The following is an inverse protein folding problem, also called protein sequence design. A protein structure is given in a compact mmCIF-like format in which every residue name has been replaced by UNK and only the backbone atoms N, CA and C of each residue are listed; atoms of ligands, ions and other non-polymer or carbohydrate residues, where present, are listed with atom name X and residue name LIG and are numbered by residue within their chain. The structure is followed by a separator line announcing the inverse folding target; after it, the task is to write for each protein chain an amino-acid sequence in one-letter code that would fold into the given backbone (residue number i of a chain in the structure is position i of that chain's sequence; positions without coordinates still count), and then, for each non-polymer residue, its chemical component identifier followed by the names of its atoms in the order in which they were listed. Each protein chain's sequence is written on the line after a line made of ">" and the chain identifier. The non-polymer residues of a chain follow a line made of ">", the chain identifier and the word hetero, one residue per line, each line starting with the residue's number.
data_IF_155694026330
#
_entry.id   IF_155694026330
#
_cell.length_a   1.000
_cell.length_b   1.000
_cell.length_c   1.000
_cell.angle_alpha   90.00
_cell.angle_beta   90.00
_cell.angle_gamma   90.00
#
_symmetry.space_group_name_H-M   'P 1'
#
loop_
_entity.id
_entity.type
_entity.pdbx_description
1 polymer ?
#
# COMPACT_ATOMS: atom_id res chain seq x y z
N UNK A 1 -9.14 -2.47 -18.27
CA UNK A 1 -9.59 -2.73 -19.12
C UNK A 1 -8.50 -2.75 -21.09
N UNK A 2 -7.95 -1.55 -20.13
CA UNK A 2 -6.77 -1.60 -21.52
C UNK A 2 -6.24 -2.73 -21.82
N UNK A 3 -5.24 -3.28 -20.76
CA UNK A 3 -4.86 -4.16 -20.77
C UNK A 3 -4.92 -5.55 -21.38
N UNK A 4 -6.61 -5.69 -21.06
CA UNK A 4 -7.12 -6.76 -21.75
C UNK A 4 -7.05 -6.91 -22.93
N UNK A 5 -7.67 -5.41 -23.61
CA UNK A 5 -8.19 -5.01 -24.84
C UNK A 5 -6.87 -5.49 -25.74
N UNK A 6 -5.26 -4.99 -25.30
CA UNK A 6 -4.18 -4.86 -26.00
C UNK A 6 -3.50 -6.45 -25.66
N UNK A 7 -4.06 -7.50 -24.77
CA UNK A 7 -3.84 -8.77 -24.77
C UNK A 7 -4.80 -9.52 -25.44
N UNK A 8 -5.73 -9.04 -25.82
CA UNK A 8 -6.74 -10.02 -27.01
C UNK A 8 -6.45 -9.35 -28.77
N UNK A 9 -5.96 -8.17 -28.50
CA UNK A 9 -5.44 -7.53 -29.75
C UNK A 9 -4.50 -8.23 -30.45
N UNK A 10 -3.28 -8.36 -29.52
CA UNK A 10 -2.19 -8.66 -29.97
C UNK A 10 -1.71 -10.51 -30.24
N UNK A 11 -2.96 -10.87 -29.69
CA UNK A 11 -3.03 -12.63 -29.69
C UNK A 11 -1.93 -13.15 -28.69
N UNK A 12 -2.08 -12.38 -27.43
CA UNK A 12 -0.99 -13.34 -26.78
C UNK A 12 -0.93 -13.98 -25.97
N UNK A 13 -0.07 -15.01 -25.60
CA UNK A 13 -0.12 -15.85 -24.65
C UNK A 13 0.24 -15.63 -23.07
N UNK A 14 0.88 -14.45 -23.20
CA UNK A 14 1.31 -13.41 -22.17
C UNK A 14 1.17 -11.99 -22.28
N UNK A 15 0.87 -11.61 -21.13
CA UNK A 15 1.04 -10.24 -21.40
C UNK A 15 1.13 -9.75 -19.61
N UNK A 16 2.06 -8.55 -19.96
CA UNK A 16 3.16 -8.39 -18.75
C UNK A 16 2.65 -7.26 -18.97
N UNK A 17 2.54 -6.05 -17.33
CA UNK A 17 2.43 -4.77 -17.27
C UNK A 17 3.68 -4.46 -16.25
N UNK A 18 4.11 -3.40 -17.37
CA UNK A 18 6.08 -2.93 -16.49
C UNK A 18 6.17 -1.97 -16.28
N UNK A 19 6.96 -1.48 -15.31
CA UNK A 19 6.92 -0.01 -14.65
C UNK A 19 8.49 0.04 -14.44
N UNK A 20 8.97 1.55 -14.54
CA UNK A 20 10.17 1.82 -14.31
C UNK A 20 10.36 2.14 -13.30
N UNK A 21 11.99 1.15 -12.58
CA UNK A 21 12.13 1.71 -11.22
C UNK A 21 13.59 1.69 -11.22
N UNK A 22 13.73 2.83 -10.14
CA UNK A 22 15.26 2.96 -10.00
C UNK A 22 16.12 2.09 -9.28
N UNK A 23 15.47 0.79 -8.72
CA UNK A 23 15.90 0.00 -8.02
C UNK A 23 15.26 -1.38 -8.87
N UNK A 24 15.82 -1.69 -9.56
CA UNK A 24 15.36 -2.97 -10.51
C UNK A 24 15.67 -4.29 -9.75
N UNK A 25 16.82 -4.64 -9.64
CA UNK A 25 17.49 -5.76 -8.43
C UNK A 25 16.18 -6.22 -7.67
N UNK A 26 15.56 -5.62 -6.89
CA UNK A 26 14.38 -5.81 -6.37
C UNK A 26 12.86 -6.53 -6.91
N UNK A 27 13.26 -6.81 -8.13
CA UNK A 27 11.71 -7.11 -8.92
C UNK A 27 12.57 -8.45 -10.17
N UNK A 28 11.24 -8.83 -10.17
CA UNK A 28 11.71 -9.58 -11.99
C UNK A 28 11.41 -8.34 -13.18
N UNK A 29 13.03 -8.52 -13.56
CA UNK A 29 13.30 -7.55 -14.44
C UNK A 29 13.29 -7.71 -15.97
N UNK A 30 12.38 -7.22 -17.14
CA UNK A 30 12.06 -7.76 -18.42
C UNK A 30 13.20 -6.77 -19.34
N UNK A 31 13.97 -7.64 -19.79
CA UNK A 31 14.77 -6.85 -20.98
C UNK A 31 13.96 -6.78 -21.96
N UNK A 32 14.06 -5.94 -22.83
CA UNK A 32 12.95 -5.41 -24.05
C UNK A 32 13.83 -5.12 -25.08
N UNK A 33 13.48 -5.65 -26.42
CA UNK A 33 14.44 -4.94 -27.51
C UNK A 33 13.56 -5.06 -28.63
N UNK A 34 13.68 -3.90 -29.81
CA UNK A 34 12.78 -3.61 -30.44
C UNK A 34 11.19 -3.87 -30.19
N UNK A 35 10.82 -3.37 -29.33
CA UNK A 35 9.46 -3.81 -28.89
C UNK A 35 9.32 -5.34 -28.71
N UNK A 36 9.82 -6.14 -28.25
CA UNK A 36 9.75 -7.38 -27.76
C UNK A 36 10.80 -7.55 -26.65
N UNK A 37 9.79 -8.57 -25.34
CA UNK A 37 10.60 -8.84 -24.42
C UNK A 37 11.38 -10.13 -24.88
N UNK A 38 12.87 -9.65 -24.70
CA UNK A 38 13.85 -11.14 -24.53
C UNK A 38 14.12 -11.84 -24.00
N UNK A 39 14.26 -11.48 -22.61
CA UNK A 39 14.27 -11.93 -21.58
C UNK A 39 13.74 -11.59 -20.10
N UNK A 40 13.32 -12.60 -19.03
CA UNK A 40 12.91 -12.19 -17.78
C UNK A 40 13.43 -12.68 -16.55
N UNK A 41 14.19 -12.22 -15.49
CA UNK A 41 14.72 -12.86 -14.55
C UNK A 41 14.70 -12.08 -13.32
N UNK A 42 14.48 -12.96 -12.44
CA UNK A 42 13.60 -12.47 -11.00
C UNK A 42 15.31 -11.95 -10.38
N UNK A 43 14.93 -10.67 -9.43
CA UNK A 43 15.83 -10.04 -8.45
C UNK A 43 17.05 -10.51 -9.44
N UNK A 44 17.75 -10.08 -10.56
CA UNK A 44 19.39 -9.92 -10.85
C UNK A 44 20.31 -9.42 -10.42
N UNK A 45 21.30 -9.78 -9.91
CA UNK A 45 22.32 -8.83 -9.28
C UNK A 45 22.98 -7.95 -10.42
N UNK A 46 22.91 -8.04 -11.18
CA UNK A 46 23.17 -7.07 -12.54
C UNK A 46 22.16 -6.93 -13.97
N UNK A 47 20.89 -6.36 -13.61
CA UNK A 47 19.62 -5.50 -14.17
C UNK A 47 20.38 -5.47 -15.31
N UNK A 48 19.26 -6.13 -16.48
CA UNK A 48 19.70 -5.46 -17.94
C UNK A 48 18.56 -4.24 -18.16
N UNK A 49 17.80 -3.97 -17.59
CA UNK A 49 16.74 -2.30 -17.76
C UNK A 49 16.09 -2.36 -16.74
N UNK A 50 15.56 -1.43 -16.74
CA UNK A 50 15.05 -0.81 -15.34
C UNK A 50 13.14 -1.03 -15.49
N UNK A 51 13.25 -1.73 -16.66
CA UNK A 51 11.47 -2.38 -16.58
C UNK A 51 11.63 -3.60 -15.35
N UNK A 52 10.76 -3.12 -14.02
CA UNK A 52 10.15 -4.29 -13.30
C UNK A 52 8.79 -4.95 -13.31
N UNK A 53 8.42 -6.17 -13.32
CA UNK A 53 7.62 -6.80 -13.57
C UNK A 53 6.70 -6.41 -12.01
N UNK A 54 5.18 -5.36 -12.80
CA UNK A 54 5.02 -4.69 -11.68
C UNK A 54 3.45 -5.89 -10.83
N UNK A 55 3.33 -7.14 -11.40
CA UNK A 55 2.68 -8.35 -10.19
C UNK A 55 1.04 -7.80 -11.34
N UNK A 56 0.92 -7.75 -11.98
CA UNK A 56 -0.22 -7.59 -13.35
C UNK A 56 -0.03 -8.34 -14.69
N UNK A 57 -0.68 -9.77 -14.34
CA UNK A 57 -0.47 -10.04 -15.37
C UNK A 57 -1.85 -10.63 -16.25
N UNK A 58 -1.51 -11.17 -17.87
CA UNK A 58 -2.67 -11.80 -18.21
C UNK A 58 -2.30 -12.90 -19.28
N UNK A 59 -2.74 -13.78 -19.10
CA UNK A 59 -2.41 -15.69 -19.68
C UNK A 59 -3.18 -15.69 -20.25
N UNK A 60 -3.47 -16.87 -21.20
CA UNK A 60 -3.84 -18.13 -21.58
C UNK A 60 -3.51 -19.41 -20.83
N UNK A 61 -4.26 -20.62 -21.36
CA UNK A 61 -3.80 -21.48 -20.59
C UNK A 61 -2.35 -21.88 -20.60
N UNK A 62 -1.66 -21.95 -21.43
CA UNK A 62 -0.11 -22.38 -21.57
C UNK A 62 0.74 -22.18 -19.86
N UNK A 63 0.00 -21.05 -19.41
CA UNK A 63 0.79 -20.68 -18.16
C UNK A 63 0.35 -21.73 -16.91
N UNK A 64 -0.13 -22.55 -17.43
CA UNK A 64 -0.46 -23.70 -16.12
C UNK A 64 0.64 -25.07 -17.21
N UNK A 65 1.04 -25.16 -18.14
CA UNK A 65 2.11 -25.84 -18.24
C UNK A 65 3.45 -25.22 -17.82
N UNK A 66 3.59 -23.74 -17.78
CA UNK A 66 4.73 -23.09 -17.57
C UNK A 66 4.84 -23.29 -15.94
N UNK A 67 4.12 -23.12 -15.32
CA UNK A 67 3.93 -23.35 -13.61
C UNK A 67 4.47 -24.77 -13.26
N UNK A 68 4.21 -25.72 -13.97
CA UNK A 68 4.16 -27.06 -13.61
C UNK A 68 5.45 -27.50 -14.30
N UNK A 69 6.02 -26.75 -15.20
CA UNK A 69 7.77 -27.19 -15.27
C UNK A 69 8.75 -26.04 -14.91
N UNK A 70 8.57 -25.02 -13.96
CA UNK A 70 9.45 -24.30 -13.16
C UNK A 70 9.97 -24.72 -12.24
N UNK A 71 11.05 -24.75 -11.95
CA UNK A 71 11.94 -24.99 -10.48
C UNK A 71 12.09 -24.44 -9.43
N UNK A 72 12.11 -24.56 -8.22
CA UNK A 72 12.41 -23.67 -7.27
C UNK A 72 13.78 -22.94 -7.17
N UNK A 73 13.89 -21.52 -7.12
CA UNK A 73 14.70 -20.76 -7.51
C UNK A 73 15.93 -21.20 -5.95
N UNK A 74 17.04 -20.64 -6.38
CA UNK A 74 18.38 -20.68 -5.20
C UNK A 74 17.65 -20.26 -3.60
N UNK A 75 16.55 -19.41 -3.48
CA UNK A 75 15.59 -19.17 -2.31
C UNK A 75 14.63 -20.12 -2.28
N UNK A 76 14.56 -20.93 -2.92
CA UNK A 76 13.91 -22.46 -2.23
C UNK A 76 12.12 -21.79 -2.49
N UNK A 77 11.88 -20.80 -3.77
CA UNK A 77 10.43 -20.46 -4.38
C UNK A 77 10.35 -20.31 -5.69
N UNK A 78 9.28 -20.67 -5.45
CA UNK A 78 8.68 -21.20 -7.08
C UNK A 78 8.44 -19.19 -7.98
N UNK A 79 9.15 -19.09 -8.67
CA UNK A 79 9.10 -17.65 -9.24
C UNK A 79 8.18 -17.66 -10.36
N UNK A 80 7.64 -16.40 -10.34
CA UNK A 80 6.66 -16.30 -11.61
C UNK A 80 7.43 -15.31 -12.79
N UNK A 81 8.38 -14.83 -12.31
CA UNK A 81 9.59 -14.63 -13.25
C UNK A 81 10.17 -15.65 -14.45
N UNK A 82 10.20 -17.25 -13.51
CA UNK A 82 10.18 -18.24 -14.02
C UNK A 82 9.82 -18.65 -15.37
N UNK A 83 8.69 -18.67 -14.74
CA UNK A 83 7.48 -19.21 -15.85
C UNK A 83 7.03 -18.22 -17.07
N UNK A 84 7.52 -17.05 -16.67
CA UNK A 84 7.09 -15.99 -17.87
C UNK A 84 8.86 -16.29 -18.85
N UNK A 85 9.85 -16.96 -18.30
CA UNK A 85 11.06 -16.73 -19.13
C UNK A 85 10.46 -18.32 -19.69
N UNK A 86 10.12 -18.79 -19.14
CA UNK A 86 9.81 -20.75 -19.75
C UNK A 86 8.49 -20.56 -20.96
N UNK A 87 7.87 -19.86 -20.66
CA UNK A 87 6.99 -19.39 -21.90
C UNK A 87 7.63 -18.80 -22.87
N UNK A 88 8.73 -17.68 -22.80
CA UNK A 88 9.75 -17.13 -23.89
C UNK A 88 10.08 -18.05 -24.29
N UNK A 89 11.39 -18.90 -23.78
CA UNK A 89 11.99 -19.67 -24.42
C UNK A 89 11.15 -20.95 -25.34
N UNK A 90 9.65 -21.33 -25.00
CA UNK A 90 9.03 -22.05 -25.76
C UNK A 90 8.35 -21.26 -26.98
N UNK A 91 8.75 -20.12 -26.87
CA UNK A 91 8.65 -19.45 -28.29
C UNK A 91 7.23 -18.62 -28.40
N UNK A 92 6.52 -18.87 -27.16
CA UNK A 92 5.32 -18.23 -26.73
C UNK A 92 4.95 -16.63 -26.88
N UNK A 93 4.23 -16.22 -27.48
CA UNK A 93 4.04 -14.58 -27.92
C UNK A 93 4.05 -13.91 -26.50
N UNK A 94 4.69 -13.00 -26.05
CA UNK A 94 4.72 -12.70 -25.00
C UNK A 94 4.78 -11.16 -25.24
N UNK A 95 3.52 -10.04 -25.05
CA UNK A 95 3.77 -8.80 -25.02
C UNK A 95 3.60 -8.19 -23.59
N UNK A 96 3.74 -6.92 -23.89
CA UNK A 96 3.89 -6.04 -22.80
C UNK A 96 3.13 -4.28 -23.08
N UNK A 97 2.85 -4.02 -21.82
CA UNK A 97 2.37 -2.83 -21.77
C UNK A 97 3.05 -1.67 -20.85
N UNK A 98 3.61 -0.42 -20.61
CA UNK A 98 4.55 0.57 -19.70
C UNK A 98 2.70 0.64 -18.91
N UNK A 99 2.94 1.11 -17.46
CA UNK A 99 2.31 1.93 -16.57
C UNK A 99 2.82 2.95 -17.08
N UNK A 100 1.69 4.06 -17.24
CA UNK A 100 1.67 5.34 -17.16
C UNK A 100 1.49 6.13 -15.77
N UNK A 101 2.52 6.80 -15.23
CA UNK A 101 1.98 7.35 -13.71
C UNK A 101 3.17 6.62 -13.07
N UNK A 102 2.12 6.48 -11.36
CA UNK A 102 3.29 6.05 -10.24
C UNK A 102 2.71 4.42 -10.02
N UNK A 103 3.91 4.00 -10.22
CA UNK A 103 3.74 2.24 -9.19
C UNK A 103 4.50 2.26 -7.70
N UNK A 104 3.67 1.34 -6.94
CA UNK A 104 4.50 0.94 -5.87
C UNK A 104 4.25 -0.06 -5.65
N UNK A 105 5.56 -0.96 -5.42
CA UNK A 105 5.16 -2.36 -4.90
C UNK A 105 4.73 -2.10 -2.61
N UNK A 106 4.34 -3.43 -2.38
CA UNK A 106 3.58 -2.68 -1.33
C UNK A 106 4.27 -4.05 -0.21
N UNK A 107 5.00 -4.56 -0.58
CA UNK A 107 6.17 -5.73 0.23
C UNK A 107 6.32 -5.51 1.62
N UNK A 108 6.54 -4.41 1.69
CA UNK A 108 6.94 -3.98 3.24
C UNK A 108 5.72 -3.29 4.18
N UNK A 109 5.62 -2.89 5.26
CA UNK A 109 4.89 -2.46 5.69
C UNK A 109 4.98 -0.15 5.68
N UNK A 110 6.65 0.11 5.88
CA UNK A 110 6.64 1.24 5.35
C UNK A 110 6.23 1.55 3.99
N UNK A 111 6.10 0.77 3.04
CA UNK A 111 5.67 0.68 1.49
C UNK A 111 4.01 1.39 1.67
N UNK A 112 3.39 0.43 2.75
CA UNK A 112 2.10 1.14 2.75
C UNK A 112 1.90 2.56 2.50
N UNK A 113 2.59 3.11 3.87
CA UNK A 113 2.43 4.53 4.10
C UNK A 113 2.98 5.08 2.88
N UNK A 114 3.97 5.19 2.17
CA UNK A 114 4.24 5.90 0.94
C UNK A 114 3.01 5.67 0.04
N UNK A 115 2.70 4.24 -0.21
CA UNK A 115 1.06 3.95 -0.85
C UNK A 115 0.02 5.35 -0.62
N UNK A 116 0.31 5.08 0.48
CA UNK A 116 -1.04 6.13 1.34
C UNK A 116 -0.92 7.52 1.05
N UNK A 117 0.62 7.76 1.39
CA UNK A 117 0.75 9.41 0.49
C UNK A 117 0.51 9.79 -1.15
N UNK A 118 0.66 8.51 -1.79
CA UNK A 118 0.97 9.16 -2.98
C UNK A 118 -1.18 9.11 -3.11
N UNK A 119 -1.75 8.21 -2.38
CA UNK A 119 -3.08 8.12 -2.43
C UNK A 119 -3.79 9.40 -2.46
N UNK A 120 -3.13 10.62 -1.47
CA UNK A 120 -4.34 11.01 -0.30
C UNK A 120 -3.40 12.43 -0.88
N UNK A 121 -2.14 12.32 -2.13
CA UNK A 121 -2.12 13.51 -2.86
C UNK A 121 -3.09 13.95 -3.49
N UNK A 122 -3.78 12.97 -4.22
CA UNK A 122 -5.25 13.05 -5.02
C UNK A 122 -6.53 13.59 -4.85
N UNK A 123 -6.60 13.22 -3.60
CA UNK A 123 -7.78 13.23 -3.10
C UNK A 123 -8.65 14.56 -3.41
N UNK A 124 -9.73 14.99 -2.87
CA UNK A 124 -10.67 16.34 -3.01
C UNK A 124 -11.40 16.05 -1.51
N UNK A 125 -11.37 17.90 -1.24
CA UNK A 125 -11.89 17.94 0.14
C UNK A 125 -13.77 16.82 0.23
N UNK A 126 -14.06 16.26 1.29
CA UNK A 126 -15.42 16.15 0.99
C UNK A 126 -15.88 15.69 2.59
N UNK A 127 -16.55 16.58 3.02
CA UNK A 127 -17.01 16.54 4.18
C UNK A 127 -18.80 16.29 4.48
N UNK A 128 -18.84 15.09 5.00
CA UNK A 128 -20.04 14.13 5.66
C UNK A 128 -21.12 14.19 6.65
N UNK A 129 -19.34 14.49 7.73
CA UNK A 129 -19.74 13.89 8.83
C UNK A 129 -19.89 15.85 10.01
N UNK A 130 -20.05 15.58 10.78
CA UNK A 130 -20.31 17.03 12.25
C UNK A 130 -18.93 17.79 12.60
N UNK A 131 -18.78 18.74 12.23
CA UNK A 131 -17.14 19.58 12.91
C UNK A 131 -17.94 20.84 13.72
N UNK A 132 -17.50 20.54 15.38
CA UNK A 132 -18.00 22.02 16.11
C UNK A 132 -17.19 23.34 15.86
N UNK A 133 -18.09 24.22 16.72
CA UNK A 133 -17.19 25.40 16.10
C UNK A 133 -15.64 25.58 16.84
N UNK A 134 -15.41 24.80 17.49
CA UNK A 134 -14.26 24.91 18.14
C UNK A 134 -12.96 23.69 17.36
N UNK A 135 -13.14 23.30 16.47
CA UNK A 135 -12.52 22.75 15.41
C UNK A 135 -12.19 23.04 14.25
N UNK A 136 -10.53 22.85 13.67
CA UNK A 136 -10.09 23.62 12.84
C UNK A 136 -10.06 22.22 11.64
N UNK A 137 -9.83 22.90 10.68
CA UNK A 137 -10.20 21.71 8.61
C UNK A 137 -9.21 22.35 8.15
N UNK A 138 -7.97 22.32 7.43
CA UNK A 138 -7.27 23.38 6.49
C UNK A 138 -6.64 21.85 5.76
N UNK A 139 -6.38 22.55 4.59
CA UNK A 139 -5.72 21.77 3.51
C UNK A 139 -7.65 21.00 2.61
N UNK A 140 -6.82 19.63 2.50
CA UNK A 140 -7.47 18.56 1.36
C UNK A 140 -7.95 17.51 2.47
N UNK A 141 -9.37 17.49 3.00
CA UNK A 141 -9.69 16.43 4.23
C UNK A 141 -10.76 15.80 3.39
N UNK A 142 -10.86 14.74 3.81
CA UNK A 142 -12.03 13.92 3.71
C UNK A 142 -12.59 13.57 5.67
N UNK A 143 -14.31 13.54 5.63
CA UNK A 143 -14.78 13.19 6.67
C UNK A 143 -16.06 11.92 6.35
N UNK A 144 -15.93 11.07 6.63
CA UNK A 144 -16.99 9.85 6.39
C UNK A 144 -18.22 10.80 6.97
N UNK A 145 -19.25 9.75 6.43
CA UNK A 145 -20.90 9.95 7.17
C UNK A 145 -20.62 9.43 9.02
N UNK A 146 -21.70 10.50 9.24
CA UNK A 146 -21.68 10.17 10.80
C UNK A 146 -21.11 10.15 11.53
N UNK A 147 -19.55 10.86 11.13
CA UNK A 147 -18.25 11.11 12.11
C UNK A 147 -18.47 12.24 12.82
N UNK A 148 -17.64 12.54 13.76
CA UNK A 148 -17.66 13.82 14.96
C UNK A 148 -16.23 14.17 14.81
N UNK A 149 -16.26 15.81 14.91
CA UNK A 149 -15.46 16.27 15.09
C UNK A 149 -15.17 17.18 15.69
N UNK A 150 -14.67 17.14 17.70
CA UNK A 150 -15.00 18.47 18.77
C UNK A 150 -13.70 18.91 19.20
N UNK A 151 -13.63 19.75 18.97
CA UNK A 151 -12.30 20.63 19.63
C UNK A 151 -11.12 20.20 19.49
N UNK A 152 -10.73 19.71 18.23
CA UNK A 152 -9.93 19.13 17.46
C UNK A 152 -9.16 19.80 16.39
N UNK A 153 -7.82 19.61 15.89
CA UNK A 153 -7.46 20.42 14.46
C UNK A 153 -7.09 19.20 13.44
N UNK A 154 -7.62 18.97 12.32
CA UNK A 154 -7.54 18.39 11.24
C UNK A 154 -6.34 18.77 10.58
N UNK A 155 -5.80 18.98 9.76
CA UNK A 155 -4.82 19.04 8.60
C UNK A 155 -4.38 18.09 7.81
N UNK A 156 -4.90 19.01 6.78
CA UNK A 156 -4.94 17.67 5.15
C UNK A 156 -3.38 17.46 4.40
N UNK A 157 -3.28 16.93 3.41
CA UNK A 157 -4.33 15.52 2.88
C UNK A 157 -4.52 14.31 4.06
N UNK A 158 -5.59 14.31 4.65
CA UNK A 158 -6.20 13.17 5.89
C UNK A 158 -7.30 12.79 5.27
N UNK A 159 -7.58 11.58 5.55
CA UNK A 159 -9.43 10.66 5.26
C UNK A 159 -9.70 10.21 6.65
N UNK A 160 -10.68 10.60 7.05
CA UNK A 160 -11.26 10.10 8.40
C UNK A 160 -12.62 8.93 7.35
N UNK A 161 -12.60 8.07 7.91
CA UNK A 161 -13.93 7.04 7.68
C UNK A 161 -15.14 7.41 8.41
N UNK A 162 -16.28 6.68 8.13
CA UNK A 162 -17.31 6.96 8.95
C UNK A 162 -17.96 6.53 10.04
N UNK A 163 -18.76 6.82 10.89
CA UNK A 163 -19.14 6.87 12.61
C UNK A 163 -17.66 6.81 12.99
N UNK A 164 -16.71 7.40 12.59
CA UNK A 164 -15.18 7.97 13.83
C UNK A 164 -15.84 9.16 14.08
N UNK A 165 -15.11 9.17 16.20
CA UNK A 165 -14.93 9.96 16.56
C UNK A 165 -13.80 10.71 16.92
N UNK A 166 -13.25 11.99 16.50
CA UNK A 166 -12.29 12.75 16.65
C UNK A 166 -12.40 13.62 17.53
N UNK A 167 -11.66 14.12 19.30
CA UNK A 167 -12.04 14.63 19.99
C UNK A 167 -10.60 15.28 20.94
N UNK A 168 -10.18 15.90 21.16
CA UNK A 168 -9.37 16.84 22.00
C UNK A 168 -8.10 16.38 21.14
N UNK A 169 -7.59 16.43 19.86
CA UNK A 169 -6.61 15.27 19.48
C UNK A 169 -6.69 16.73 17.59
N UNK A 170 -5.16 16.02 17.10
CA UNK A 170 -4.63 16.60 16.10
C UNK A 170 -4.21 15.44 15.33
N UNK A 171 -5.54 15.66 14.09
CA UNK A 171 -4.93 14.74 13.05
C UNK A 171 -3.81 15.33 11.63
N UNK A 172 -2.88 14.73 11.32
CA UNK A 172 -1.66 15.80 10.67
C UNK A 172 -2.25 15.25 9.74
N UNK A 173 -1.08 15.68 8.55
CA UNK A 173 -1.20 15.27 7.10
C UNK A 173 -0.68 13.81 6.75
N UNK A 174 -1.16 13.22 5.46
CA UNK A 174 -1.13 11.71 5.21
C UNK A 174 -1.65 11.13 6.24
N UNK A 175 -2.62 10.80 7.16
CA UNK A 175 -3.02 10.50 7.87
C UNK A 175 -4.74 9.50 7.29
N UNK A 176 -4.37 8.42 7.37
CA UNK A 176 -5.77 7.62 6.83
C UNK A 176 -6.01 7.16 8.20
N UNK A 177 -7.59 7.60 8.70
CA UNK A 177 -8.56 6.90 9.86
C UNK A 177 -9.38 6.21 9.44
N UNK A 178 -9.86 4.71 9.45
CA UNK A 178 -10.68 3.78 9.39
C UNK A 178 -11.94 4.04 9.62
N UNK A 179 -12.82 3.40 9.37
CA UNK A 179 -14.32 3.71 9.96
C UNK A 179 -14.19 3.32 11.45
N UNK A 180 -15.63 3.53 12.20
CA UNK A 180 -15.56 3.10 13.72
C UNK A 180 -14.54 3.49 14.69
N UNK A 181 -13.64 3.93 14.36
CA UNK A 181 -12.52 4.54 15.00
C UNK A 181 -12.64 5.52 16.36
N UNK A 182 -12.25 5.85 17.42
CA UNK A 182 -11.81 6.89 18.54
C UNK A 182 -10.81 7.09 18.79
N UNK A 183 -10.29 8.32 18.65
CA UNK A 183 -9.02 8.73 19.08
C UNK A 183 -9.52 10.30 19.82
N UNK A 184 -9.00 10.02 21.20
CA UNK A 184 -9.47 11.30 22.14
C UNK A 184 -7.61 11.66 22.87
N UNK A 185 -7.53 12.98 22.68
CA UNK A 185 -6.56 13.45 23.66
C UNK A 185 -4.99 13.12 23.07
N UNK A 186 -5.12 12.95 21.40
CA UNK A 186 -3.89 12.10 21.25
C UNK A 186 -3.66 12.98 19.61
N UNK A 187 -2.50 12.69 18.96
CA UNK A 187 -1.97 13.64 17.96
C UNK A 187 -1.80 12.25 16.99
N UNK A 188 -2.02 12.36 15.63
CA UNK A 188 -1.69 11.13 14.63
C UNK A 188 -1.19 11.91 13.39
N UNK A 189 -0.01 11.41 12.61
CA UNK A 189 0.26 12.15 11.46
C UNK A 189 0.86 10.75 10.49
N UNK A 190 0.65 11.17 9.30
CA UNK A 190 1.59 10.17 8.63
C UNK A 190 1.62 8.81 8.86
N UNK A 191 0.29 8.60 9.27
CA UNK A 191 -0.74 7.24 9.33
C UNK A 191 -1.15 6.46 8.53
N UNK A 192 -1.68 5.32 9.11
CA UNK A 192 -2.43 4.46 8.69
C UNK A 192 -2.89 3.47 9.61
N UNK A 193 -4.31 4.18 10.29
CA UNK A 193 -5.06 3.19 10.99
C UNK A 193 -6.48 2.71 10.51
N UNK A 194 -6.65 1.18 11.06
CA UNK A 194 -7.27 0.73 10.03
C UNK A 194 -8.72 1.31 10.65
N UNK A 195 -9.98 0.04 10.75
CA UNK A 195 -11.20 -0.02 10.97
C UNK A 195 -11.18 -0.06 12.42
N UNK A 196 -12.11 0.19 13.42
CA UNK A 196 -12.66 0.21 14.78
C UNK A 196 -11.40 0.48 15.98
N UNK A 197 -10.37 1.08 15.77
CA UNK A 197 -9.16 1.32 16.71
C UNK A 197 -9.87 2.80 17.76
N UNK A 198 -9.14 1.85 19.22
CA UNK A 198 -8.91 2.99 19.66
C UNK A 198 -7.83 3.59 20.28
N UNK A 199 -7.82 5.25 20.32
CA UNK A 199 -6.54 5.84 20.38
C UNK A 199 -6.91 6.73 21.93
N UNK A 200 -6.57 6.66 22.81
CA UNK A 200 -6.62 7.61 23.95
C UNK A 200 -5.93 7.79 25.28
N UNK A 201 -5.63 9.39 25.00
CA UNK A 201 -5.02 9.97 25.77
C UNK A 201 -3.31 9.77 25.73
N UNK A 202 -2.80 9.30 24.44
CA UNK A 202 -1.46 8.80 24.08
C UNK A 202 -0.62 10.16 23.97
N UNK A 203 0.15 10.52 24.90
CA UNK A 203 0.89 11.71 25.09
C UNK A 203 1.94 12.29 23.91
N UNK A 204 2.79 11.25 23.10
CA UNK A 204 3.63 11.60 22.47
C UNK A 204 2.61 11.38 20.96
N UNK A 205 3.03 11.99 20.26
CA UNK A 205 2.33 11.90 18.50
C UNK A 205 2.58 10.23 18.29
N UNK A 206 1.56 9.78 17.75
CA UNK A 206 2.06 8.33 16.64
C UNK A 206 2.19 8.96 14.85
N UNK A 207 3.30 9.02 14.74
CA UNK A 207 3.41 8.91 13.51
C UNK A 207 4.01 7.76 12.82
N UNK A 208 4.07 7.82 11.50
CA UNK A 208 4.52 6.71 10.25
C UNK A 208 4.39 5.25 10.82
N UNK A 209 3.23 5.43 11.42
CA UNK A 209 2.51 4.21 11.95
C UNK A 209 1.59 3.47 10.90
N UNK A 210 1.10 1.99 11.41
CA UNK A 210 0.27 1.47 10.99
C UNK A 210 -0.57 0.59 12.06
N UNK A 211 -1.71 0.57 12.11
CA UNK A 211 -2.49 0.07 13.29
C UNK A 211 -3.16 -1.04 12.21
N UNK A 212 -3.41 -2.07 12.62
CA UNK A 212 -4.36 -3.24 12.05
C UNK A 212 -5.89 -2.77 12.50
N UNK A 213 -6.97 -3.17 12.33
CA UNK A 213 -8.26 -3.08 12.83
C UNK A 213 -8.40 -3.57 14.30
N UNK A 214 -9.29 -2.94 14.95
CA UNK A 214 -9.38 -3.36 16.66
C UNK A 214 -8.33 -2.54 17.32
N UNK A 215 -7.18 -2.07 17.16
CA UNK A 215 -6.16 -1.83 17.87
C UNK A 215 -6.36 -0.77 18.78
N UNK A 216 -6.21 -1.44 20.17
CA UNK A 216 -6.50 -0.15 21.44
C UNK A 216 -4.99 0.66 21.72
N UNK A 217 -4.43 1.61 21.74
CA UNK A 217 -3.56 1.90 22.31
C UNK A 217 -4.72 3.20 23.16
N UNK A 218 -3.94 2.64 24.41
CA UNK A 218 -4.79 3.41 25.91
C UNK A 218 -3.69 4.02 26.97
N UNK A 219 -4.03 5.04 27.30
CA UNK A 219 -3.00 5.50 28.75
C UNK A 219 -3.29 5.04 29.61
N UNK A 220 -2.62 4.01 30.62
CA UNK A 220 -3.04 3.56 31.97
C UNK A 220 -3.34 4.82 32.91
N UNK A 221 -4.12 4.90 33.62
CA UNK A 221 -4.10 6.08 34.73
C UNK A 221 -4.14 5.36 35.78
N UNK A 222 -3.43 4.03 36.13
CA UNK A 222 -3.08 3.54 37.07
C UNK A 222 -1.85 3.80 37.48
N UNK A 223 -1.03 3.19 39.05
CA UNK A 223 0.02 3.16 39.69
C UNK A 223 0.50 1.77 40.24
N UNK A 224 1.17 0.97 40.08
CA UNK A 224 2.48 1.66 39.36
C UNK A 224 2.52 2.08 37.75
N UNK A 225 3.15 3.25 36.79
CA UNK A 225 2.95 3.09 35.26
C UNK A 225 3.74 2.01 35.09
N UNK A 226 3.18 1.06 34.38
CA UNK A 226 3.72 -0.14 33.28
C UNK A 226 3.30 0.02 31.90
N UNK A 227 4.27 -0.09 31.07
CA UNK A 227 3.53 -0.79 29.35
C UNK A 227 3.08 -1.64 29.61
N UNK A 228 1.95 -2.26 29.14
CA UNK A 228 1.46 -3.91 28.74
C UNK A 228 0.92 -3.48 27.29
N UNK A 229 1.11 -4.67 26.95
CA UNK A 229 1.31 -5.11 24.74
C UNK A 229 1.12 -6.43 25.08
N UNK A 230 -0.42 -6.49 24.26
CA UNK A 230 -0.71 -7.83 23.63
C UNK A 230 -0.68 -7.59 22.05
N UNK A 231 0.55 -8.10 21.79
CA UNK A 231 0.91 -8.30 20.47
C UNK A 231 0.92 -9.66 19.85
N UNK A 232 0.79 -9.33 17.77
CA UNK A 232 0.75 -10.81 17.20
C UNK A 232 2.17 -10.21 16.77
N UNK A 233 1.81 -11.18 15.57
CA UNK A 233 2.99 -11.39 15.13
C UNK A 233 3.74 -10.38 14.32
N UNK A 234 5.15 -10.43 13.86
CA UNK A 234 5.83 -9.41 13.46
C UNK A 234 5.99 -7.98 13.94
N UNK A 235 5.06 -7.66 14.88
CA UNK A 235 4.38 -6.58 15.52
C UNK A 235 6.00 -5.90 15.95
N UNK A 236 6.45 -4.50 15.64
CA UNK A 236 7.57 -3.34 16.11
C UNK A 236 6.74 -2.27 17.00
N UNK A 237 7.39 -2.08 17.67
CA UNK A 237 6.86 -0.51 18.80
C UNK A 237 8.45 -0.56 19.11
N UNK A 238 8.13 0.82 19.14
CA UNK A 238 9.32 2.04 19.32
C UNK A 238 8.42 3.19 20.63
N UNK A 239 9.15 2.90 22.09
CA UNK A 239 8.71 3.85 22.71
C UNK A 239 9.74 4.73 23.22
N UNK A 240 9.62 6.04 23.68
CA UNK A 240 10.64 6.95 24.08
C UNK A 240 9.99 7.77 25.35
#
# INVERSE_FOLDING_TARGET
>A
RKFIDDFEKNSSNCHLVLSKVPDPNRFGVAEVVDDHIISIEEKPDNPKSDLAVTGIYLYDNNIFEAVNNIEASPRGELEISDAHQYLLDKGFNLSYSEITGWWKDTGKPSDLLDANRLVLDNIKSDITGSIDKNSTISGRVKIGTNSRVTNSNIRGPAVIGDNTTIEESYIGPYSAIGKGCTISGSEVEYSIIMDGCQINQVQRRIESSLLGNDVEILRSKTRPATHRFMLGDQSRIEIE
#
